data_IF_664488231863
#
_entry.id   IF_664488231863
#
_cell.length_a   1.000
_cell.length_b   1.000
_cell.length_c   1.000
_cell.angle_alpha   90.00
_cell.angle_beta   90.00
_cell.angle_gamma   90.00
#
_symmetry.space_group_name_H-M   'P 1'
#
loop_
_entity.id
_entity.type
_entity.pdbx_description
1 polymer ?
#
# COMPACT_ATOMS: atom_id res chain seq x y z
N UNK A 1 3.51 -1.24 -19.97
CA UNK A 1 2.27 -2.39 -19.22
C UNK A 1 1.45 -3.04 -19.51
N UNK A 2 1.31 -4.00 -19.91
CA UNK A 2 0.15 -4.87 -20.71
C UNK A 2 -0.70 -5.12 -19.67
N UNK A 3 -2.05 -4.39 -20.04
CA UNK A 3 -3.25 -5.04 -19.15
C UNK A 3 -4.07 -5.54 -20.39
N UNK A 4 -4.63 -6.87 -20.48
CA UNK A 4 -5.42 -8.00 -21.45
C UNK A 4 -6.63 -8.44 -20.10
N UNK A 5 -7.51 -8.86 -20.82
CA UNK A 5 -8.82 -9.03 -20.61
C UNK A 5 -9.20 -8.57 -19.10
N UNK A 6 -9.48 -7.31 -19.23
CA UNK A 6 -9.81 -6.88 -18.04
C UNK A 6 -11.08 -5.54 -18.74
N UNK A 7 -11.98 -6.45 -18.37
CA UNK A 7 -13.37 -5.60 -18.47
C UNK A 7 -13.72 -4.11 -17.84
N UNK A 8 -14.34 -3.28 -18.28
CA UNK A 8 -14.53 -2.09 -17.97
C UNK A 8 -15.01 -1.88 -16.87
N UNK A 9 -14.97 -1.25 -15.48
CA UNK A 9 -15.47 -1.28 -14.66
C UNK A 9 -15.08 0.01 -13.79
N UNK A 10 -16.06 0.09 -12.58
CA UNK A 10 -15.83 1.06 -11.49
C UNK A 10 -15.97 0.80 -10.29
N UNK A 11 -15.25 1.20 -9.53
CA UNK A 11 -15.09 0.68 -8.20
C UNK A 11 -15.08 1.80 -7.03
N UNK A 12 -16.39 1.96 -6.78
CA UNK A 12 -16.52 2.57 -4.92
C UNK A 12 -16.30 1.99 -4.16
N UNK A 13 -14.92 2.55 -3.73
CA UNK A 13 -13.67 2.51 -2.44
C UNK A 13 -14.90 2.35 -1.26
N UNK A 14 -15.82 2.84 -1.08
CA UNK A 14 -16.40 3.05 0.46
C UNK A 14 -17.45 1.67 0.30
N UNK A 15 -17.60 1.18 -0.72
CA UNK A 15 -18.43 0.18 -0.86
C UNK A 15 -17.80 -1.23 -0.66
N UNK A 16 -16.41 -1.19 -0.60
CA UNK A 16 -15.46 -2.18 -0.93
C UNK A 16 -14.98 -2.84 0.88
N UNK A 17 -15.41 -4.17 1.01
CA UNK A 17 -15.65 -4.00 2.60
C UNK A 17 -14.34 -4.09 2.97
N UNK A 18 -13.86 -3.75 4.10
CA UNK A 18 -12.89 -3.64 4.64
C UNK A 18 -12.11 -4.80 5.57
N UNK A 19 -10.90 -5.39 4.98
CA UNK A 19 -10.32 -6.30 6.12
C UNK A 19 -9.07 -5.50 6.87
N UNK A 20 -9.32 -6.41 8.13
CA UNK A 20 -8.17 -5.93 8.93
C UNK A 20 -6.70 -6.86 9.43
N UNK A 21 -5.91 -6.06 9.52
CA UNK A 21 -4.68 -6.72 9.62
C UNK A 21 -3.87 -6.20 10.08
N UNK A 22 -3.30 -6.96 11.68
CA UNK A 22 -2.14 -6.40 12.57
C UNK A 22 -1.19 -5.99 11.67
N UNK A 23 -0.26 -4.90 12.60
CA UNK A 23 0.64 -4.34 12.38
C UNK A 23 1.65 -4.96 13.58
N UNK A 24 3.08 -4.90 13.55
CA UNK A 24 4.04 -5.09 15.18
C UNK A 24 3.27 -4.02 15.81
N UNK A 25 2.68 -2.75 15.47
CA UNK A 25 2.04 -2.03 15.86
C UNK A 25 0.40 -1.97 15.24
N UNK A 26 -0.23 -0.90 15.58
CA UNK A 26 -1.51 -0.55 14.96
C UNK A 26 -2.15 -1.75 14.02
N UNK A 27 -3.10 -0.94 13.20
CA UNK A 27 -3.29 -1.86 12.03
C UNK A 27 -3.53 -1.49 10.83
N UNK A 28 -4.06 -2.21 9.80
CA UNK A 28 -3.93 -2.11 8.47
C UNK A 28 -5.57 -2.20 8.20
N UNK A 29 -5.84 -1.15 7.00
CA UNK A 29 -7.33 -1.93 6.79
C UNK A 29 -7.06 -2.26 5.17
N UNK A 30 -7.74 -3.03 5.02
CA UNK A 30 -7.54 -3.33 3.76
C UNK A 30 -8.80 -3.10 2.39
N UNK A 31 -8.98 -2.91 1.51
CA UNK A 31 -10.06 -2.71 0.63
C UNK A 31 -9.38 -3.13 -0.87
N UNK A 32 -10.05 -4.18 -1.36
CA UNK A 32 -9.00 -4.93 -2.43
C UNK A 32 -10.32 -5.53 -3.42
N UNK A 33 -9.47 -5.36 -4.61
CA UNK A 33 -10.37 -5.66 -5.58
C UNK A 33 -8.87 -6.64 -6.64
N UNK A 34 -9.85 -7.79 -6.93
CA UNK A 34 -8.44 -8.60 -7.89
C UNK A 34 -8.89 -8.67 -9.07
N UNK A 35 -8.29 -8.44 -10.14
CA UNK A 35 -8.34 -8.28 -11.24
C UNK A 35 -7.62 -9.47 -12.44
N UNK A 36 -7.62 -10.75 -12.43
CA UNK A 36 -6.62 -11.54 -12.85
C UNK A 36 -5.38 -11.52 -12.46
N UNK A 37 -4.13 -11.04 -12.50
CA UNK A 37 -2.99 -10.93 -11.76
C UNK A 37 -2.89 -9.70 -10.67
N UNK A 38 -3.58 -8.49 -11.21
CA UNK A 38 -3.54 -7.24 -10.95
C UNK A 38 -4.22 -7.31 -9.76
N UNK A 39 -3.79 -6.51 -8.25
CA UNK A 39 -4.39 -6.34 -7.47
C UNK A 39 -4.40 -4.91 -7.12
N UNK A 40 -5.50 -4.51 -6.62
CA UNK A 40 -5.58 -3.35 -6.49
C UNK A 40 -6.49 -2.59 -5.22
N UNK A 41 -5.88 -1.53 -4.48
CA UNK A 41 -6.08 -1.64 -3.34
C UNK A 41 -6.24 -0.52 -2.69
N UNK A 42 -7.36 0.03 -1.89
CA UNK A 42 -7.11 1.30 -0.70
C UNK A 42 -6.92 0.56 0.33
N UNK A 43 -5.81 1.58 1.21
CA UNK A 43 -4.95 0.82 2.79
C UNK A 43 -5.24 1.70 3.13
N UNK A 44 -6.10 1.86 4.34
CA UNK A 44 -5.49 3.17 5.62
C UNK A 44 -4.94 2.41 6.82
N UNK A 45 -3.55 2.82 7.31
CA UNK A 45 -2.77 2.54 8.46
C UNK A 45 -3.35 3.44 9.04
N UNK A 46 -3.77 2.44 10.81
CA UNK A 46 -4.36 3.22 11.73
C UNK A 46 -2.90 3.93 12.39
N UNK A 47 -3.20 5.40 13.38
CA UNK A 47 -2.30 6.07 13.95
C UNK A 47 -1.10 5.10 14.59
N UNK A 48 0.37 5.04 14.80
CA UNK A 48 1.38 4.33 14.97
C UNK A 48 1.95 3.19 14.29
N UNK A 49 0.98 2.73 13.37
CA UNK A 49 1.26 1.55 12.21
C UNK A 49 2.42 1.10 12.36
N UNK A 50 2.87 -0.26 12.00
CA UNK A 50 4.48 -0.46 12.00
C UNK A 50 3.96 -1.71 10.92
N UNK A 51 4.44 -2.25 10.16
CA UNK A 51 3.85 -3.52 9.32
C UNK A 51 4.91 -4.79 9.78
N UNK A 52 4.58 -5.26 10.13
CA UNK A 52 5.06 -6.76 10.87
C UNK A 52 6.06 -7.52 10.25
N UNK A 53 6.35 -6.89 8.26
CA UNK A 53 7.44 -8.10 8.00
C UNK A 53 7.77 -6.72 7.07
N UNK A 54 8.75 -6.96 6.45
CA UNK A 54 9.43 -6.75 5.13
C UNK A 54 9.12 -7.36 4.04
N UNK A 55 8.39 -6.14 2.94
CA UNK A 55 7.95 -6.58 2.00
C UNK A 55 8.56 -6.98 0.90
N UNK A 56 8.73 -7.67 0.35
CA UNK A 56 9.55 -7.88 -1.10
C UNK A 56 8.88 -8.36 -2.22
N UNK A 57 7.30 -7.68 -2.41
CA UNK A 57 6.30 -7.71 -3.54
C UNK A 57 6.82 -6.53 -4.11
N UNK A 58 6.64 -6.34 -5.78
CA UNK A 58 7.03 -5.28 -6.13
C UNK A 58 5.20 -4.23 -6.16
N UNK A 59 5.50 -3.11 -6.43
CA UNK A 59 4.10 -2.47 -6.66
C UNK A 59 4.42 -1.08 -7.00
N UNK A 60 3.31 -0.65 -7.57
CA UNK A 60 2.88 0.88 -7.43
C UNK A 60 2.25 1.80 -5.99
N UNK A 61 2.77 2.68 -5.20
CA UNK A 61 1.85 3.36 -4.26
C UNK A 61 1.72 4.70 -4.26
N UNK A 62 0.40 5.06 -4.18
CA UNK A 62 0.50 6.87 -3.89
C UNK A 62 -0.26 7.00 -2.77
N UNK A 63 0.10 7.98 -1.55
CA UNK A 63 -0.32 8.06 -1.02
C UNK A 63 -1.18 9.28 -1.29
N UNK A 64 -2.61 9.19 -0.18
CA UNK A 64 -3.72 10.39 -0.57
C UNK A 64 -4.21 11.16 0.44
N UNK A 65 -3.38 10.78 1.57
CA UNK A 65 -3.86 11.60 2.35
C UNK A 65 -2.81 10.66 3.78
N UNK A 66 -2.75 12.03 4.58
CA UNK A 66 -1.66 11.49 6.00
C UNK A 66 -0.10 11.59 5.50
N UNK A 67 0.72 10.86 5.92
CA UNK A 67 1.97 10.54 5.73
C UNK A 67 2.92 8.90 6.35
N UNK A 68 3.46 8.71 4.72
CA UNK A 68 3.79 7.41 4.80
C UNK A 68 5.67 7.70 4.89
N UNK A 69 5.90 6.84 6.42
CA UNK A 69 7.52 6.44 6.46
C UNK A 69 7.84 4.89 5.59
N UNK A 70 8.84 4.90 4.63
CA UNK A 70 9.03 3.72 3.87
C UNK A 70 10.58 3.65 4.10
N UNK A 71 11.03 2.47 5.03
CA UNK A 71 11.81 2.30 5.15
C UNK A 71 12.49 1.13 4.05
N UNK A 72 14.17 1.39 3.48
CA UNK A 72 14.51 0.27 2.56
C UNK A 72 15.56 -0.94 3.59
N UNK A 73 15.34 -1.97 3.09
CA UNK A 73 16.67 -2.90 3.80
C UNK A 73 17.65 -2.66 3.81
N UNK A 74 18.43 -1.54 3.50
CA UNK A 74 20.03 -0.86 3.24
C UNK A 74 19.98 -0.04 4.19
N UNK A 75 18.91 0.57 5.10
CA UNK A 75 18.71 1.54 5.58
C UNK A 75 18.10 2.92 5.26
N UNK A 76 17.97 2.71 3.94
CA UNK A 76 17.52 4.14 3.17
C UNK A 76 15.69 4.43 3.81
N UNK A 77 15.49 5.45 3.99
CA UNK A 77 14.30 6.13 4.67
C UNK A 77 13.86 7.22 3.83
N UNK A 78 12.27 6.93 3.13
CA UNK A 78 11.51 8.04 2.88
C UNK A 78 10.23 8.48 3.37
N UNK A 79 10.25 9.66 3.39
CA UNK A 79 8.64 10.22 4.06
C UNK A 79 8.12 10.80 2.34
N UNK A 80 6.51 9.97 2.18
CA UNK A 80 5.88 10.32 1.91
C UNK A 80 4.38 11.10 2.08
N UNK A 81 4.49 12.71 1.27
CA UNK A 81 3.46 13.10 1.81
C UNK A 81 2.02 13.26 0.68
N UNK A 82 0.92 13.46 0.77
CA UNK A 82 0.08 13.70 -0.23
C UNK A 82 0.37 13.86 -1.19
N UNK A 83 0.12 12.72 -2.59
CA UNK A 83 0.37 13.31 -4.36
C UNK A 83 2.28 12.94 -4.06
N UNK A 84 2.35 11.96 -3.39
CA UNK A 84 4.08 11.64 -3.59
C UNK A 84 3.56 9.82 -4.08
N UNK A 85 4.07 9.62 -4.62
CA UNK A 85 4.40 7.85 -4.76
C UNK A 85 5.64 7.31 -5.28
N UNK A 86 5.87 6.05 -4.91
CA UNK A 86 6.96 5.03 -5.08
C UNK A 86 6.36 3.88 -5.99
N UNK A 87 7.65 3.55 -6.71
CA UNK A 87 7.47 2.26 -7.32
C UNK A 87 8.66 1.07 -7.28
N UNK A 88 8.20 0.04 -6.76
CA UNK A 88 9.46 -0.88 -6.85
C UNK A 88 8.83 -1.65 -7.57
N UNK A 89 10.22 -3.28 -7.83
CA UNK A 89 10.02 -3.91 -8.55
C UNK A 89 10.21 -5.35 -7.53
N UNK A 90 9.33 -6.47 -7.71
CA UNK A 90 9.38 -7.77 -7.12
C UNK A 90 10.66 -8.52 -6.48
N UNK A 91 11.16 -8.65 -5.39
CA UNK A 91 12.56 -8.94 -5.12
C UNK A 91 13.60 -7.77 -5.40
N UNK A 92 13.19 -6.66 -5.84
CA UNK A 92 14.59 -5.61 -6.01
C UNK A 92 14.91 -5.20 -4.42
N UNK A 93 14.13 -4.85 -4.10
CA UNK A 93 14.53 -4.06 -2.53
C UNK A 93 13.14 -4.67 -1.77
N UNK A 94 13.80 -4.97 -0.17
CA UNK A 94 12.65 -4.91 0.71
C UNK A 94 12.34 -3.63 1.47
N UNK A 95 11.28 -3.75 1.47
CA UNK A 95 10.68 -2.41 2.57
C UNK A 95 10.11 -2.58 3.49
N UNK A 96 9.47 -1.97 4.62
CA UNK A 96 8.80 -1.73 5.54
C UNK A 96 8.51 -0.31 5.45
N UNK A 97 6.82 -0.63 5.75
CA UNK A 97 6.44 0.87 5.89
C UNK A 97 5.65 1.26 7.53
N UNK A 98 5.53 2.32 7.40
CA UNK A 98 5.46 3.02 9.33
C UNK A 98 4.34 4.40 8.58
N UNK A 99 3.70 4.67 9.51
CA UNK A 99 2.96 5.59 9.89
C UNK A 99 2.80 6.42 11.41
N UNK A 100 3.47 7.15 11.55
CA UNK A 100 2.96 8.31 12.86
C UNK A 100 1.42 8.10 13.25
N UNK A 101 0.85 9.50 12.53
CA UNK A 101 -0.28 9.22 12.70
C UNK A 101 -1.59 9.30 11.64
N UNK A 102 -1.34 8.35 10.69
CA UNK A 102 -2.16 7.33 10.13
C UNK A 102 -2.13 8.22 8.74
N UNK A 103 -2.07 6.76 7.50
CA UNK A 103 -1.70 7.28 5.92
C UNK A 103 -3.03 6.47 5.79
N UNK A 104 -3.76 6.94 4.27
CA UNK A 104 -4.06 6.73 3.26
C UNK A 104 -3.13 6.46 2.23
N UNK A 105 -3.49 4.99 1.51
CA UNK A 105 -2.86 4.66 0.16
C UNK A 105 -3.57 4.19 -0.86
N UNK A 106 -2.92 4.15 -2.40
CA UNK A 106 -3.73 3.82 -3.17
C UNK A 106 -2.40 2.52 -3.66
N UNK A 107 -2.80 1.36 -3.83
CA UNK A 107 -1.72 0.67 -4.53
C UNK A 107 -1.87 -0.31 -5.41
N UNK A 108 -1.55 -0.30 -5.96
CA UNK A 108 -1.56 -1.49 -7.44
C UNK A 108 -0.32 -2.38 -8.03
N UNK A 109 -0.66 -4.03 -7.31
CA UNK A 109 0.43 -4.97 -7.99
C UNK A 109 0.50 -5.81 -8.15
#
# INVERSE_FOLDING_TARGET
MQITDLPFGVTNWSEVAGEEHAGTTGAATWRTRQFGPVRVRMVDYSPHYLADHWCQKGHFLLVKAGELTTELADGRTFLLTPGMSYQVADGAEAHRSSTAHGVTLFIVD
#
